data_IF_141431608666
#
_entry.id   IF_141431608666
#
_cell.length_a   1.000
_cell.length_b   1.000
_cell.length_c   1.000
_cell.angle_alpha   90.00
_cell.angle_beta   90.00
_cell.angle_gamma   90.00
#
_symmetry.space_group_name_H-M   'P 1'
#
loop_
_entity.id
_entity.type
_entity.pdbx_description
1 polymer ?
#
# COMPACT_ATOMS: atom_id res chain seq x y z
N UNK A 1 6.62 -18.13 25.40
CA UNK A 1 7.08 -16.85 26.08
C UNK A 1 5.93 -16.16 24.95
N UNK A 2 5.05 -16.07 24.94
CA UNK A 2 3.99 -15.00 23.94
C UNK A 2 4.92 -13.39 24.47
N UNK A 3 5.88 -13.00 23.58
CA UNK A 3 6.25 -11.45 23.22
C UNK A 3 4.70 -11.14 23.34
N UNK A 4 4.07 -10.13 23.64
CA UNK A 4 2.89 -9.35 23.26
C UNK A 4 3.29 -8.19 22.42
N UNK A 5 4.04 -8.10 21.58
CA UNK A 5 4.49 -6.87 20.38
C UNK A 5 3.39 -6.35 20.05
N UNK A 6 2.85 -5.46 20.97
CA UNK A 6 1.98 -4.81 20.55
C UNK A 6 1.99 -3.44 19.55
N UNK A 7 2.36 -4.06 18.20
CA UNK A 7 2.66 -3.84 16.81
C UNK A 7 1.18 -3.91 16.22
N UNK A 8 0.13 -2.42 16.19
CA UNK A 8 -0.46 -2.89 14.94
C UNK A 8 -1.59 -2.61 15.71
N UNK A 9 -2.66 -1.73 14.92
CA UNK A 9 -3.76 -1.39 14.63
C UNK A 9 -4.98 -2.87 15.52
N UNK A 10 -5.65 -2.64 16.58
CA UNK A 10 -6.48 -3.56 16.90
C UNK A 10 -6.89 -4.46 15.93
N UNK A 11 -7.52 -3.66 14.87
CA UNK A 11 -8.49 -4.25 13.37
C UNK A 11 -7.83 -5.40 13.17
N UNK A 12 -6.16 -5.51 12.96
CA UNK A 12 -5.63 -7.10 12.80
C UNK A 12 -6.03 -8.20 13.71
N UNK A 13 -6.16 -7.98 15.14
CA UNK A 13 -6.94 -9.18 15.85
C UNK A 13 -7.71 -9.75 16.09
N UNK A 14 -9.14 -8.42 15.41
CA UNK A 14 -10.16 -9.05 15.76
C UNK A 14 -10.84 -9.47 14.21
N UNK A 15 -11.75 -9.93 14.43
CA UNK A 15 -12.61 -10.89 13.57
C UNK A 15 -13.40 -9.72 12.35
N UNK A 16 -13.24 -9.76 11.28
CA UNK A 16 -13.95 -8.80 11.00
C UNK A 16 -15.29 -9.09 10.55
N UNK A 17 -16.16 -8.11 10.29
CA UNK A 17 -17.44 -8.70 9.98
C UNK A 17 -17.49 -9.72 8.97
N UNK A 18 -18.97 -10.65 9.40
CA UNK A 18 -19.69 -11.48 8.33
C UNK A 18 -21.20 -11.24 8.46
N UNK A 19 -21.02 -10.59 7.29
CA UNK A 19 -22.56 -10.50 7.05
C UNK A 19 -23.06 -11.14 5.61
N UNK A 20 -23.93 -12.20 4.89
CA UNK A 20 -24.65 -12.43 3.95
C UNK A 20 -24.35 -11.63 2.97
N UNK A 21 -24.63 -12.18 1.91
CA UNK A 21 -24.93 -11.14 0.30
C UNK A 21 -26.24 -10.83 0.54
N UNK A 22 -27.04 -11.10 1.16
CA UNK A 22 -28.76 -10.47 1.12
C UNK A 22 -28.30 -9.32 2.11
N UNK A 23 -27.98 -9.60 3.15
CA UNK A 23 -27.44 -8.10 4.42
C UNK A 23 -27.12 -7.02 2.69
N UNK A 24 -25.99 -7.18 2.75
CA UNK A 24 -25.34 -6.75 1.66
C UNK A 24 -25.91 -5.98 0.53
N UNK A 25 -26.87 -6.58 -0.08
CA UNK A 25 -27.96 -6.62 -1.21
C UNK A 25 -28.96 -5.56 -0.35
N UNK A 26 -29.18 -5.45 0.84
CA UNK A 26 -30.49 -4.93 1.36
C UNK A 26 -29.80 -3.72 1.90
N UNK A 27 -28.50 -3.47 2.07
CA UNK A 27 -27.76 -2.21 2.48
C UNK A 27 -27.73 -1.19 1.47
N UNK A 28 -27.30 -1.99 -0.14
CA UNK A 28 -27.19 -1.43 -1.23
C UNK A 28 -28.40 -0.78 -1.31
N UNK A 29 -29.74 -1.59 -1.38
CA UNK A 29 -31.44 -0.69 -2.12
C UNK A 29 -31.54 -0.09 -0.98
N UNK A 30 -31.43 0.49 0.55
CA UNK A 30 -32.05 0.90 1.20
C UNK A 30 -31.00 2.40 1.16
N UNK A 31 -29.55 1.99 1.13
CA UNK A 31 -28.36 3.34 1.29
C UNK A 31 -28.42 3.88 -0.02
N UNK A 32 -28.25 3.44 -0.69
CA UNK A 32 -27.86 3.89 -2.35
C UNK A 32 -28.68 3.56 -3.49
N UNK A 33 -29.65 3.25 -2.79
CA UNK A 33 -30.84 3.11 -3.83
C UNK A 33 -30.08 2.10 -5.21
N UNK A 34 -29.38 0.70 -4.80
CA UNK A 34 -28.84 0.43 -5.79
C UNK A 34 -29.13 -0.95 -5.83
N UNK A 35 -29.82 -1.76 -6.99
CA UNK A 35 -29.61 -2.86 -7.05
C UNK A 35 -29.09 -3.97 -7.79
N UNK A 36 -28.42 -5.04 -7.57
CA UNK A 36 -27.19 -5.67 -7.89
C UNK A 36 -26.96 -6.83 -7.54
N UNK A 37 -25.96 -7.71 -8.33
CA UNK A 37 -25.93 -8.94 -7.47
C UNK A 37 -24.71 -8.56 -7.07
N UNK A 38 -24.12 -9.43 -5.49
CA UNK A 38 -23.13 -9.23 -4.99
C UNK A 38 -22.20 -10.49 -5.06
N UNK A 39 -20.73 -10.19 -4.67
CA UNK A 39 -19.83 -11.28 -4.08
C UNK A 39 -19.35 -11.00 -3.60
N UNK A 40 -18.70 -11.81 -2.43
CA UNK A 40 -17.82 -11.52 -1.43
C UNK A 40 -16.14 -11.45 -1.85
N UNK A 41 -15.47 -10.74 -1.51
CA UNK A 41 -14.15 -10.51 -2.33
C UNK A 41 -13.13 -10.72 -0.98
N UNK A 42 -11.84 -11.04 -1.38
CA UNK A 42 -11.13 -11.71 -0.21
C UNK A 42 -10.20 -10.63 0.50
N UNK A 43 -10.85 -10.48 1.83
CA UNK A 43 -9.78 -9.39 2.35
C UNK A 43 -9.65 -9.67 3.91
N UNK A 44 -8.23 -9.20 4.49
CA UNK A 44 -7.69 -9.75 5.72
C UNK A 44 -8.50 -9.59 6.93
N UNK A 45 -8.97 -7.48 6.64
CA UNK A 45 -9.46 -6.58 8.26
C UNK A 45 -10.69 -6.61 7.46
N UNK A 46 -11.52 -6.49 6.68
CA UNK A 46 -12.38 -5.96 6.44
C UNK A 46 -13.47 -7.31 5.26
N UNK A 47 -14.65 -6.53 5.72
CA UNK A 47 -15.29 -7.51 4.88
C UNK A 47 -15.74 -6.59 3.31
N UNK A 48 -15.37 -7.35 1.92
CA UNK A 48 -15.99 -6.62 0.74
C UNK A 48 -16.66 -7.64 0.01
N UNK A 49 -17.98 -6.35 -0.74
CA UNK A 49 -18.44 -6.95 -1.80
C UNK A 49 -18.13 -6.72 -2.91
N UNK A 50 -17.67 -6.94 -4.20
CA UNK A 50 -18.38 -6.79 -5.52
C UNK A 50 -19.70 -6.33 -5.74
N UNK A 51 -19.57 -5.93 -6.40
CA UNK A 51 -21.23 -5.40 -6.47
C UNK A 51 -21.73 -5.25 -8.47
N UNK A 52 -21.88 -6.25 -9.06
CA UNK A 52 -22.56 -6.00 -10.65
C UNK A 52 -23.82 -5.68 -10.92
N UNK A 53 -23.54 -4.36 -11.39
CA UNK A 53 -25.42 -3.88 -11.57
C UNK A 53 -25.41 -3.70 -13.26
N UNK A 54 -25.67 -3.38 -14.05
CA UNK A 54 -26.36 -3.05 -15.33
C UNK A 54 -25.70 -2.16 -15.80
N UNK A 55 -24.96 -0.88 -14.66
CA UNK A 55 -23.77 0.30 -15.05
C UNK A 55 -22.66 -0.94 -14.96
N UNK A 56 -21.66 -0.51 -15.96
CA UNK A 56 -20.48 -0.92 -15.87
C UNK A 56 -19.35 0.30 -15.37
N UNK A 57 -18.58 0.08 -14.90
CA UNK A 57 -17.60 -1.31 -14.10
C UNK A 57 -18.57 -1.72 -13.00
N UNK A 58 -19.31 -1.18 -12.29
CA UNK A 58 -19.81 -1.21 -10.87
C UNK A 58 -19.39 -1.00 -9.74
N UNK A 59 -19.49 -1.53 -8.63
CA UNK A 59 -19.03 -0.82 -7.03
C UNK A 59 -18.23 -1.85 -6.42
N UNK A 60 -17.96 -1.24 -5.30
CA UNK A 60 -16.99 -2.58 -4.33
C UNK A 60 -17.95 -1.36 -3.31
N UNK A 61 -18.86 -2.55 -2.46
CA UNK A 61 -19.17 -2.12 -1.23
C UNK A 61 -17.96 -3.17 0.19
N UNK A 62 -17.56 -1.89 1.11
CA UNK A 62 -16.94 -2.69 2.18
C UNK A 62 -17.52 -1.90 2.80
N UNK A 63 -17.28 -3.14 4.03
CA UNK A 63 -17.77 -2.85 5.68
C UNK A 63 -16.63 -3.07 6.40
N UNK A 64 -15.87 -1.77 7.37
CA UNK A 64 -15.15 -1.75 7.75
C UNK A 64 -15.35 -2.44 9.08
N UNK A 65 -13.93 -3.44 9.43
CA UNK A 65 -13.84 -4.09 10.95
C UNK A 65 -14.50 -3.00 11.80
N UNK A 66 -15.10 -3.38 13.16
CA UNK A 66 -15.28 -2.71 14.07
C UNK A 66 -14.42 -2.01 14.75
N UNK A 67 -13.14 -3.11 15.01
CA UNK A 67 -12.43 -2.17 15.72
C UNK A 67 -11.37 -1.38 15.13
N UNK A 68 -11.76 -1.21 13.99
CA UNK A 68 -10.61 0.17 13.24
C UNK A 68 -11.06 1.58 13.43
N UNK A 69 -10.60 2.32 13.91
CA UNK A 69 -10.69 3.90 14.26
C UNK A 69 -11.24 4.35 13.49
N UNK A 70 -12.61 4.90 13.89
CA UNK A 70 -13.83 5.48 12.94
C UNK A 70 -13.04 7.04 11.55
N UNK A 71 -11.88 7.56 12.72
CA UNK A 71 -11.04 8.80 12.06
C UNK A 71 -10.26 8.24 10.91
N UNK A 72 -9.63 6.81 11.26
CA UNK A 72 -8.71 6.46 10.22
C UNK A 72 -9.51 5.99 9.22
N UNK A 73 -10.53 5.40 9.33
CA UNK A 73 -11.70 5.10 8.42
C UNK A 73 -12.13 6.39 7.03
N UNK A 74 -12.22 7.28 7.87
CA UNK A 74 -12.18 8.71 7.14
C UNK A 74 -11.65 9.38 6.78
N UNK A 75 -10.18 9.50 7.14
CA UNK A 75 -8.90 9.41 6.68
C UNK A 75 -8.74 8.62 5.09
N UNK A 76 -9.47 7.56 5.21
CA UNK A 76 -8.98 6.98 3.50
C UNK A 76 -10.48 7.79 2.69
N UNK A 77 -11.47 8.10 3.24
CA UNK A 77 -12.23 8.23 2.39
C UNK A 77 -12.26 9.67 1.78
N UNK A 78 -11.81 10.93 3.16
CA UNK A 78 -11.38 11.95 2.64
C UNK A 78 -10.53 11.78 1.73
N UNK A 79 -9.09 11.27 1.48
CA UNK A 79 -8.14 11.05 0.89
C UNK A 79 -8.84 10.61 -0.50
N UNK A 80 -9.65 9.65 -0.87
CA UNK A 80 -9.99 9.07 -2.16
C UNK A 80 -11.52 10.60 -2.39
N UNK A 81 -12.01 11.27 -1.82
CA UNK A 81 -12.88 12.97 -1.89
C UNK A 81 -11.84 14.06 -2.67
N UNK A 82 -10.71 14.12 -1.59
CA UNK A 82 -9.75 14.62 -2.50
C UNK A 82 -9.06 14.56 -3.92
N UNK A 83 -8.41 13.40 -3.59
CA UNK A 83 -8.19 13.12 -5.46
C UNK A 83 -9.05 13.20 -6.36
N UNK A 84 -10.50 13.19 -6.27
CA UNK A 84 -11.43 12.90 -6.97
C UNK A 84 -11.66 14.50 -7.62
N UNK A 85 -11.22 14.93 -6.47
CA UNK A 85 -11.42 16.49 -6.73
C UNK A 85 -10.57 17.18 -7.27
N UNK A 86 -8.90 17.06 -7.07
CA UNK A 86 -8.20 17.92 -7.50
C UNK A 86 -7.51 16.70 -8.59
N UNK A 87 -7.67 15.49 -8.91
CA UNK A 87 -6.78 15.07 -10.02
C UNK A 87 -7.67 13.65 -10.11
N UNK A 88 -8.97 14.34 -11.62
CA UNK A 88 -10.03 13.55 -11.70
C UNK A 88 -9.43 12.73 -12.57
N UNK A 89 -8.48 12.66 -13.32
CA UNK A 89 -7.40 12.01 -14.36
C UNK A 89 -7.14 10.82 -13.73
N UNK A 90 -6.72 10.56 -12.54
CA UNK A 90 -6.11 9.26 -11.78
C UNK A 90 -7.06 8.07 -11.70
N UNK A 91 -7.03 7.09 -12.19
CA UNK A 91 -7.60 5.69 -11.79
C UNK A 91 -7.43 5.41 -10.35
N UNK A 92 -8.75 6.03 -9.32
CA UNK A 92 -8.21 5.67 -8.40
C UNK A 92 -10.16 5.78 -7.72
N UNK A 93 -10.31 4.54 -7.03
CA UNK A 93 -11.72 4.19 -7.27
C UNK A 93 -12.82 5.89 -6.26
N UNK A 94 -13.70 5.86 -6.97
CA UNK A 94 -14.68 7.10 -6.08
C UNK A 94 -15.69 6.51 -5.12
N UNK A 95 -15.55 7.81 -4.39
CA UNK A 95 -16.81 7.34 -2.92
C UNK A 95 -17.89 8.12 -3.99
N UNK A 96 -19.03 6.60 -3.60
CA UNK A 96 -20.44 7.35 -4.19
C UNK A 96 -21.27 7.18 -2.21
N UNK A 97 -21.42 8.97 -2.59
CA UNK A 97 -22.72 9.03 -1.52
C UNK A 97 -24.24 8.17 -1.40
N UNK A 98 -24.04 7.74 -0.11
CA UNK A 98 -25.91 7.28 0.07
C UNK A 98 -26.86 8.59 -0.61
N UNK A 99 -28.11 8.08 -0.42
CA UNK A 99 -29.14 8.97 -0.24
C UNK A 99 -29.26 9.71 0.44
N UNK A 100 -28.75 10.31 1.74
CA UNK A 100 -28.48 11.14 1.89
C UNK A 100 -27.37 12.05 1.69
N UNK A 101 -26.96 11.50 1.21
CA UNK A 101 -25.46 12.53 0.50
C UNK A 101 -24.14 12.22 1.52
N UNK A 102 -24.31 11.37 2.31
CA UNK A 102 -23.40 10.87 3.12
C UNK A 102 -22.01 9.68 2.52
N UNK A 103 -21.01 9.99 2.71
CA UNK A 103 -19.97 8.98 1.93
C UNK A 103 -19.40 7.79 3.01
N UNK A 104 -20.06 7.93 4.27
CA UNK A 104 -19.73 7.12 5.29
C UNK A 104 -21.24 6.78 5.81
N UNK A 105 -21.70 5.69 5.92
CA UNK A 105 -22.55 5.24 6.88
C UNK A 105 -22.57 4.07 7.88
N UNK A 106 -22.91 4.80 9.16
CA UNK A 106 -23.10 3.78 10.16
C UNK A 106 -23.83 2.57 10.08
N UNK A 107 -23.73 1.48 9.88
CA UNK A 107 -24.44 -0.05 10.46
C UNK A 107 -24.44 -0.29 11.51
N UNK A 108 -25.37 -0.91 11.66
CA UNK A 108 -25.12 -2.60 12.68
C UNK A 108 -24.87 -3.62 11.72
N UNK A 109 -24.01 -4.12 12.50
CA UNK A 109 -23.72 -5.63 12.30
C UNK A 109 -25.10 -6.75 12.36
N UNK A 110 -25.40 -8.05 11.91
CA UNK A 110 -26.11 -9.21 12.63
C UNK A 110 -25.52 -9.81 13.73
N UNK A 111 -24.32 -9.58 14.18
CA UNK A 111 -23.64 -9.29 15.44
C UNK A 111 -23.91 -8.73 16.64
N UNK A 112 -24.42 -7.27 16.63
CA UNK A 112 -24.57 -6.40 16.91
C UNK A 112 -23.51 -5.39 17.00
N UNK A 113 -22.03 -5.47 16.69
CA UNK A 113 -21.18 -4.50 16.69
C UNK A 113 -21.75 -3.53 15.52
N UNK A 114 -20.98 -2.53 15.31
CA UNK A 114 -21.08 -1.21 14.75
C UNK A 114 -19.95 -1.27 13.94
N UNK A 115 -20.21 -0.90 12.37
CA UNK A 115 -19.25 -0.62 11.27
C UNK A 115 -19.68 0.22 10.34
N UNK A 116 -18.66 0.99 9.61
CA UNK A 116 -19.03 2.18 8.83
C UNK A 116 -19.19 1.34 7.34
N UNK A 117 -20.26 1.61 6.54
CA UNK A 117 -20.50 0.99 5.20
C UNK A 117 -19.82 2.04 4.22
N UNK A 118 -18.84 1.75 3.43
CA UNK A 118 -18.67 3.05 1.89
C UNK A 118 -18.79 2.20 0.95
N UNK A 119 -19.34 2.85 -0.27
CA UNK A 119 -19.59 1.88 -1.13
C UNK A 119 -18.66 3.07 -2.60
N UNK A 120 -17.97 2.40 -3.08
CA UNK A 120 -16.56 2.84 -3.93
C UNK A 120 -17.08 1.98 -5.83
N UNK A 121 -16.40 3.02 -6.70
CA UNK A 121 -16.53 2.16 -7.93
C UNK A 121 -15.64 1.49 -7.74
N UNK A 122 -16.23 0.38 -9.00
CA UNK A 122 -15.24 -0.69 -9.39
C UNK A 122 -14.16 -0.42 -10.47
N UNK A 123 -12.92 -0.40 -10.38
CA UNK A 123 -12.07 -0.47 -11.74
C UNK A 123 -12.20 -1.35 -11.69
N UNK A 124 -11.53 -1.15 -13.46
CA UNK A 124 -11.99 -2.31 -15.09
C UNK A 124 -10.21 -2.70 -14.49
N UNK A 125 -10.14 -4.05 -15.19
CA UNK A 125 -8.99 -4.27 -15.78
C UNK A 125 -8.53 -5.84 -14.72
N UNK A 126 -7.44 -6.18 -14.63
CA UNK A 126 -6.72 -7.25 -13.53
C UNK A 126 -5.76 -6.58 -12.49
N UNK A 127 -5.29 -7.13 -11.40
CA UNK A 127 -4.53 -7.10 -11.00
C UNK A 127 -3.18 -7.38 -11.46
N UNK A 128 -1.88 -6.49 -11.90
CA UNK A 128 -0.82 -6.48 -12.24
C UNK A 128 0.05 -7.75 -11.28
N UNK A 129 -0.38 -8.02 -9.97
CA UNK A 129 0.31 -9.29 -9.71
C UNK A 129 -0.29 -10.44 -10.38
N UNK A 130 -1.32 -10.56 -11.09
CA UNK A 130 -2.09 -12.33 -11.56
C UNK A 130 -1.31 -11.68 -13.13
N UNK A 131 -0.81 -11.17 -13.81
CA UNK A 131 -0.30 -11.48 -15.01
C UNK A 131 1.06 -11.87 -14.93
N UNK A 132 1.55 -13.23 -15.24
CA UNK A 132 2.80 -13.12 -15.31
C UNK A 132 4.13 -12.44 -16.17
N UNK A 133 3.70 -12.13 -17.22
CA UNK A 133 4.67 -11.44 -18.13
C UNK A 133 4.59 -9.96 -17.60
N UNK A 134 5.61 -9.01 -17.11
CA UNK A 134 5.58 -7.51 -17.24
C UNK A 134 6.24 -7.22 -18.15
N UNK A 135 5.35 -6.24 -18.90
CA UNK A 135 5.65 -5.45 -19.58
C UNK A 135 6.83 -3.83 -18.93
N UNK A 136 8.02 -3.50 -19.35
CA UNK A 136 8.49 -2.72 -18.90
C UNK A 136 8.12 -1.21 -18.98
N UNK A 137 7.01 -0.73 -20.19
CA UNK A 137 6.43 0.55 -20.17
C UNK A 137 5.85 0.42 -18.61
N UNK A 138 5.18 -0.49 -18.26
CA UNK A 138 4.43 -0.06 -17.23
C UNK A 138 5.04 0.37 -16.00
N UNK A 139 6.45 -0.02 -15.42
CA UNK A 139 7.35 0.28 -15.00
C UNK A 139 7.50 1.95 -14.69
N UNK A 140 7.36 2.28 -16.16
CA UNK A 140 7.13 3.94 -16.34
C UNK A 140 6.03 4.84 -15.70
N UNK A 141 4.93 4.05 -16.71
CA UNK A 141 3.70 4.25 -15.95
C UNK A 141 3.46 4.52 -14.56
N UNK A 142 3.39 3.60 -13.74
CA UNK A 142 3.86 3.27 -12.36
C UNK A 142 4.38 4.92 -11.80
N UNK A 143 5.80 5.04 -11.99
CA UNK A 143 6.17 5.50 -11.89
C UNK A 143 5.66 7.06 -11.64
N UNK A 144 5.03 7.62 -12.85
CA UNK A 144 4.46 8.45 -13.49
C UNK A 144 3.01 8.53 -12.87
N UNK A 145 2.06 7.23 -12.21
CA UNK A 145 0.99 7.17 -11.23
C UNK A 145 1.31 7.66 -9.71
N UNK A 146 2.09 6.96 -9.48
CA UNK A 146 2.79 7.06 -8.00
C UNK A 146 2.97 8.71 -7.68
N UNK A 147 3.84 9.13 -8.54
CA UNK A 147 4.74 10.76 -8.41
C UNK A 147 3.06 11.69 -8.73
N UNK A 148 2.03 11.58 -9.77
CA UNK A 148 0.72 12.20 -9.97
C UNK A 148 0.30 11.91 -8.64
N UNK A 149 -0.03 11.22 -7.92
CA UNK A 149 -0.85 10.89 -6.94
C UNK A 149 -0.22 11.71 -5.47
N UNK A 150 1.46 11.64 -5.40
CA UNK A 150 1.74 11.90 -4.05
C UNK A 150 1.47 13.79 -4.79
N UNK A 151 1.69 14.20 -5.80
CA UNK A 151 1.58 15.68 -6.07
C UNK A 151 0.32 16.13 -6.31
N UNK A 152 -0.98 15.02 -5.86
CA UNK A 152 -2.58 15.59 -5.87
C UNK A 152 -2.57 15.74 -4.54
N UNK A 153 -2.15 14.59 -3.45
CA UNK A 153 -2.13 14.96 -2.03
C UNK A 153 -1.07 15.97 -1.49
N UNK A 154 -0.61 16.45 -1.94
CA UNK A 154 -0.01 18.36 -1.16
C UNK A 154 -0.96 18.99 -1.07
N UNK A 155 -0.67 19.26 -0.06
CA UNK A 155 -1.93 20.35 0.96
C UNK A 155 -3.05 19.54 1.82
N UNK A 156 -3.23 18.29 1.70
CA UNK A 156 -4.42 17.36 2.58
C UNK A 156 -3.65 17.24 3.78
N UNK A 157 -4.23 17.43 4.66
CA UNK A 157 -4.28 17.32 5.92
C UNK A 157 -5.54 16.53 6.47
N UNK A 158 -5.42 15.22 7.30
CA UNK A 158 -6.56 14.63 8.39
C UNK A 158 -5.92 14.78 9.58
N UNK A 159 -6.18 15.06 11.06
CA UNK A 159 -6.09 14.38 12.34
C UNK A 159 -5.89 13.05 12.14
N UNK A 160 -6.18 12.31 11.87
CA UNK A 160 -5.64 10.74 12.13
C UNK A 160 -4.89 10.00 11.06
N UNK A 161 -3.99 11.11 10.04
CA UNK A 161 -2.65 11.12 8.81
C UNK A 161 -1.61 10.36 9.50
N UNK A 162 -1.32 10.75 11.12
CA UNK A 162 -0.11 10.40 11.95
C UNK A 162 -0.96 9.18 12.62
N UNK A 163 -1.64 8.33 12.70
CA UNK A 163 -1.60 7.39 13.53
C UNK A 163 -0.53 5.98 13.50
N UNK A 164 -0.57 5.10 13.88
CA UNK A 164 0.08 4.51 13.98
C UNK A 164 0.08 3.32 13.11
N UNK A 165 0.88 2.61 12.35
CA UNK A 165 0.52 1.87 11.26
C UNK A 165 1.96 1.04 10.81
N UNK A 166 1.76 -0.30 11.34
CA UNK A 166 2.76 -0.99 11.37
C UNK A 166 3.92 -1.19 10.13
N UNK A 167 3.55 -1.13 9.06
CA UNK A 167 3.35 -1.32 7.94
C UNK A 167 4.61 0.24 7.62
N UNK A 168 4.67 1.45 8.49
CA UNK A 168 5.25 2.40 7.97
C UNK A 168 6.80 2.27 8.38
N UNK A 169 7.72 2.51 7.47
CA UNK A 169 9.08 2.46 7.94
C UNK A 169 9.03 3.61 8.76
N UNK A 170 8.86 4.55 9.36
CA UNK A 170 9.24 5.34 10.54
C UNK A 170 8.95 4.01 11.69
N UNK A 171 8.53 3.26 11.73
CA UNK A 171 8.35 2.29 12.70
C UNK A 171 9.48 0.80 12.55
N UNK A 172 10.54 1.16 11.48
CA UNK A 172 11.21 0.02 11.28
C UNK A 172 12.21 -0.50 12.27
N UNK A 173 12.49 0.41 13.13
CA UNK A 173 13.26 0.10 14.29
C UNK A 173 12.70 -1.23 15.38
N UNK A 174 11.57 -0.58 15.67
CA UNK A 174 10.55 -1.59 16.60
C UNK A 174 10.40 -2.97 16.12
N UNK A 175 10.47 -2.91 14.65
CA UNK A 175 10.70 -4.42 14.26
C UNK A 175 11.50 -5.42 14.55
N UNK A 176 12.78 -4.55 14.84
CA UNK A 176 13.59 -5.26 15.21
C UNK A 176 13.54 -6.52 16.27
N UNK A 177 12.87 -6.58 17.24
CA UNK A 177 12.23 -7.53 18.09
C UNK A 177 11.09 -9.20 17.00
N UNK A 178 10.72 -8.61 15.75
CA UNK A 178 10.55 -9.54 15.29
C UNK A 178 11.66 -10.84 14.28
N UNK A 179 13.12 -10.31 14.57
CA UNK A 179 13.75 -10.77 14.16
C UNK A 179 14.14 -12.48 14.36
N UNK A 180 13.82 -13.09 15.41
CA UNK A 180 13.74 -14.07 16.09
C UNK A 180 12.78 -15.08 15.10
N UNK A 181 12.26 -14.34 13.83
CA UNK A 181 10.89 -15.01 13.35
C UNK A 181 11.45 -15.78 12.26
N UNK A 182 12.68 -15.23 11.45
CA UNK A 182 13.17 -15.11 10.49
C UNK A 182 13.93 -15.96 10.69
N UNK A 183 14.02 -17.27 10.17
CA UNK A 183 14.63 -19.08 10.58
C UNK A 183 15.81 -18.69 9.21
N UNK A 184 15.36 -18.79 8.35
CA UNK A 184 16.77 -18.35 7.54
C UNK A 184 17.56 -17.28 7.81
N UNK A 185 18.96 -17.53 7.85
CA UNK A 185 20.26 -17.17 8.73
C UNK A 185 20.92 -15.75 7.84
N UNK A 186 20.89 -16.26 6.35
CA UNK A 186 20.98 -15.28 5.22
C UNK A 186 20.50 -13.87 5.06
N UNK A 187 18.97 -14.57 4.98
CA UNK A 187 17.77 -13.55 4.89
C UNK A 187 17.83 -12.74 6.37
N UNK A 188 18.30 -13.34 7.25
CA UNK A 188 18.03 -12.32 8.83
C UNK A 188 19.37 -11.56 8.85
N UNK A 189 20.20 -11.86 8.08
CA UNK A 189 21.50 -11.30 8.41
C UNK A 189 21.25 -9.89 7.72
N UNK A 190 20.58 -10.30 6.18
CA UNK A 190 20.47 -9.10 5.44
C UNK A 190 19.45 -7.96 5.88
N UNK A 191 18.55 -8.48 6.70
CA UNK A 191 17.65 -7.79 7.22
C UNK A 191 18.04 -6.74 8.66
N UNK A 192 18.81 -7.66 9.45
CA UNK A 192 19.87 -7.01 10.05
C UNK A 192 20.43 -5.95 9.59
N UNK A 193 21.89 -5.87 8.72
CA UNK A 193 21.99 -5.23 8.21
C UNK A 193 21.40 -3.52 7.43
N UNK A 194 19.79 -4.45 7.33
CA UNK A 194 18.88 -2.67 6.32
C UNK A 194 18.61 -2.86 7.70
N UNK A 195 18.09 -2.94 8.73
CA UNK A 195 17.63 -2.45 10.27
C UNK A 195 18.81 -1.36 10.28
N UNK A 196 20.34 -2.05 10.63
CA UNK A 196 21.31 -1.03 10.84
C UNK A 196 21.77 0.10 9.77
N UNK A 197 21.31 0.21 8.65
CA UNK A 197 21.56 0.92 7.63
C UNK A 197 20.59 1.61 8.03
N UNK A 198 19.09 1.69 8.52
CA UNK A 198 18.29 2.38 8.78
C UNK A 198 17.98 3.46 9.72
N UNK A 199 19.03 2.88 10.65
CA UNK A 199 19.40 3.35 12.45
C UNK A 199 20.19 4.60 11.96
N UNK A 200 21.54 4.26 11.71
CA UNK A 200 22.72 4.89 10.93
C UNK A 200 21.83 6.22 10.18
N UNK A 201 21.61 5.98 9.18
CA UNK A 201 21.82 6.92 7.85
C UNK A 201 20.56 7.62 7.99
N UNK A 202 19.13 6.94 7.72
CA UNK A 202 17.64 7.17 7.57
C UNK A 202 16.83 8.10 9.32
N UNK A 203 17.06 7.22 10.20
CA UNK A 203 16.50 7.81 11.40
C UNK A 203 17.49 8.87 11.95
N UNK A 204 18.15 9.26 12.02
CA UNK A 204 18.90 10.33 12.27
C UNK A 204 18.55 11.96 11.37
N UNK A 205 17.98 11.88 10.47
CA UNK A 205 17.58 12.71 9.67
C UNK A 205 15.87 12.62 8.86
N UNK A 206 15.80 11.54 9.63
CA UNK A 206 14.14 11.51 8.59
C UNK A 206 12.74 12.79 9.19
N UNK A 207 13.11 13.13 10.40
CA UNK A 207 12.32 14.41 10.84
C UNK A 207 12.24 15.80 9.95
N UNK A 208 13.89 15.40 9.24
CA UNK A 208 13.97 16.84 8.09
C UNK A 208 13.82 16.41 6.99
N UNK A 209 13.42 15.07 6.78
CA UNK A 209 12.59 15.19 4.78
C UNK A 209 11.47 15.66 4.63
N UNK A 210 11.01 15.82 3.66
CA UNK A 210 9.28 16.81 3.22
C UNK A 210 8.81 15.22 3.74
N UNK A 211 7.41 15.88 4.26
CA UNK A 211 6.61 14.67 4.20
C UNK A 211 5.45 15.28 4.04
N UNK A 212 4.24 14.31 4.15
CA UNK A 212 2.90 14.66 3.32
C UNK A 212 2.07 13.09 3.68
N UNK A 213 0.62 13.22 3.20
CA UNK A 213 0.36 11.73 2.97
C UNK A 213 0.94 11.11 1.93
N UNK A 214 1.39 10.22 2.27
CA UNK A 214 1.33 9.26 0.85
C UNK A 214 0.67 7.78 1.12
N UNK A 215 0.37 7.03 -0.17
CA UNK A 215 -0.12 6.19 -0.19
C UNK A 215 0.56 4.62 0.77
N UNK A 216 1.63 4.42 0.75
CA UNK A 216 2.45 3.85 1.23
C UNK A 216 2.47 2.35 1.09
N UNK A 217 1.87 1.77 0.15
CA UNK A 217 1.49 0.08 -0.50
C UNK A 217 1.10 0.13 -1.81
N UNK A 218 1.90 1.02 -2.70
CA UNK A 218 2.28 0.59 -4.04
C UNK A 218 2.38 -0.30 -4.43
N UNK A 219 2.22 -1.94 -4.83
CA UNK A 219 2.38 -2.52 -5.18
C UNK A 219 1.21 -3.27 -6.41
N UNK A 220 2.03 -4.54 -6.58
CA UNK A 220 1.72 -5.25 -7.93
C UNK A 220 0.33 -5.98 -7.61
N UNK A 221 -0.15 -6.42 -6.15
CA UNK A 221 -1.60 -6.61 -5.57
C UNK A 221 -2.58 -5.37 -6.08
N UNK A 222 -2.25 -3.76 -5.89
CA UNK A 222 -3.05 -2.98 -5.79
C UNK A 222 -2.88 -2.03 -6.95
N UNK A 223 -1.98 -2.23 -8.02
CA UNK A 223 -2.79 -1.84 -9.49
C UNK A 223 -3.13 -2.39 -10.19
N UNK A 224 -4.49 -2.06 -11.31
CA UNK A 224 -4.84 -2.69 -11.79
C UNK A 224 -4.74 -2.47 -13.37
N UNK A 225 -4.37 -3.14 -14.40
CA UNK A 225 -3.72 -2.79 -16.08
C UNK A 225 -5.66 -3.51 -16.92
N UNK A 226 -5.05 -2.90 -18.04
CA UNK A 226 -5.61 -3.02 -19.10
C UNK A 226 -5.09 -4.70 -18.82
N UNK A 227 -5.85 -5.84 -19.84
CA UNK A 227 -5.65 -7.20 -20.26
C UNK A 227 -4.82 -7.06 -21.41
N UNK A 228 -4.92 -6.22 -22.33
CA UNK A 228 -4.20 -6.21 -23.76
C UNK A 228 -3.64 -5.01 -24.00
N UNK A 229 -2.99 -4.02 -22.98
CA UNK A 229 -2.35 -2.48 -23.10
C UNK A 229 -1.59 -2.43 -21.86
N UNK A 230 -0.78 -2.09 -21.78
CA UNK A 230 0.48 -1.60 -21.15
C UNK A 230 -0.43 -0.46 -20.00
N UNK A 231 -1.59 -0.36 -20.20
CA UNK A 231 -1.93 1.10 -18.91
C UNK A 231 -2.86 0.69 -18.21
N UNK A 232 -2.75 1.62 -17.09
CA UNK A 232 -2.81 1.47 -15.59
C UNK A 232 -4.25 1.96 -15.83
N UNK A 233 -5.40 1.06 -15.16
CA UNK A 233 -6.44 1.35 -15.25
C UNK A 233 -7.22 1.37 -14.03
N UNK A 234 -6.12 1.30 -12.75
CA UNK A 234 -6.67 1.29 -11.46
C UNK A 234 -5.45 1.29 -10.61
N UNK A 235 -5.54 2.44 -8.89
CA UNK A 235 -5.12 2.29 -7.93
C UNK A 235 -5.79 1.93 -6.79
N UNK A 236 -5.45 0.91 -6.24
CA UNK A 236 -6.37 0.33 -5.17
C UNK A 236 -6.13 0.37 -4.06
N UNK A 237 -6.56 0.09 -2.65
CA UNK A 237 -6.04 -0.16 -1.31
C UNK A 237 -5.73 1.39 -1.06
N UNK A 238 -6.35 2.04 -0.50
CA UNK A 238 -6.45 3.25 0.59
C UNK A 238 -5.87 3.04 2.23
N UNK A 239 -5.99 1.65 2.59
CA UNK A 239 -5.74 1.42 4.17
C UNK A 239 -4.56 1.34 4.68
N UNK A 240 -3.65 1.65 3.86
CA UNK A 240 -2.32 1.86 4.68
C UNK A 240 -1.14 2.59 4.43
N UNK A 241 -2.31 4.28 3.64
CA UNK A 241 -1.98 5.65 3.98
C UNK A 241 -1.68 6.05 5.31
N UNK A 242 -0.62 7.13 4.97
CA UNK A 242 0.22 7.51 6.32
C UNK A 242 0.68 8.93 5.65
N UNK A 243 1.16 9.67 7.24
CA UNK A 243 2.02 10.78 6.88
C UNK A 243 3.21 10.44 7.25
N UNK A 244 3.45 10.73 5.98
CA UNK A 244 5.26 10.19 6.50
C UNK A 244 6.33 10.96 5.53
N UNK A 245 7.62 10.98 5.07
CA UNK A 245 8.40 11.65 4.29
C UNK A 245 7.91 10.93 2.69
N UNK A 246 7.43 12.22 1.94
CA UNK A 246 7.41 11.56 0.73
C UNK A 246 8.12 10.49 -0.36
N UNK A 247 9.32 10.87 0.08
CA UNK A 247 10.46 9.83 -0.49
C UNK A 247 10.40 7.97 0.05
N UNK A 248 9.64 7.95 1.15
CA UNK A 248 8.93 6.63 1.29
C UNK A 248 7.85 6.31 0.53
N UNK A 249 6.79 7.07 -0.52
CA UNK A 249 6.45 6.09 -1.22
C UNK A 249 7.02 5.95 -2.08
N UNK A 250 7.85 6.21 -3.07
CA UNK A 250 8.55 6.02 -4.25
C UNK A 250 9.39 4.77 -3.81
N UNK A 251 10.16 4.71 -2.67
CA UNK A 251 10.64 3.87 -1.95
C UNK A 251 9.63 2.25 -2.18
N UNK A 252 8.40 2.56 -1.49
CA UNK A 252 7.34 1.16 -1.30
C UNK A 252 7.18 0.98 -2.90
N UNK A 253 7.28 1.48 -3.89
CA UNK A 253 6.61 1.50 -5.20
C UNK A 253 8.06 0.59 -5.90
N UNK A 254 9.23 1.24 -5.62
CA UNK A 254 10.20 0.91 -5.77
C UNK A 254 10.58 -0.86 -5.77
N UNK A 255 10.33 -0.86 -4.09
CA UNK A 255 10.68 -2.32 -3.56
C UNK A 255 10.34 -3.54 -4.29
N UNK A 256 9.27 -3.46 -5.41
CA UNK A 256 8.54 -4.75 -6.16
C UNK A 256 9.16 -4.66 -7.32
N UNK A 257 9.87 -3.65 -8.06
CA UNK A 257 10.12 -3.68 -9.36
C UNK A 257 11.23 -4.45 -10.00
N UNK A 258 11.98 -5.25 -9.12
CA UNK A 258 13.28 -6.05 -9.60
C UNK A 258 13.36 -7.33 -9.16
N UNK A 259 12.24 -8.14 -9.25
CA UNK A 259 11.98 -9.58 -8.98
C UNK A 259 11.80 -10.60 -9.77
N UNK A 260 12.19 -10.19 -11.19
CA UNK A 260 12.50 -10.99 -12.29
C UNK A 260 13.77 -11.67 -12.74
N UNK A 261 14.08 -12.45 -13.16
CA UNK A 261 15.42 -13.19 -13.19
C UNK A 261 16.53 -12.28 -14.75
N UNK A 262 15.97 -11.16 -15.09
CA UNK A 262 16.68 -10.29 -15.93
C UNK A 262 16.72 -9.16 -15.48
N UNK A 263 16.04 -8.86 -14.28
CA UNK A 263 16.18 -7.21 -13.86
C UNK A 263 17.45 -6.92 -13.64
N UNK A 264 18.05 -5.45 -13.76
CA UNK A 264 19.11 -5.24 -13.89
C UNK A 264 18.37 -3.71 -12.62
N UNK A 265 18.60 -4.13 -11.50
CA UNK A 265 18.42 -3.39 -10.21
C UNK A 265 18.86 -2.21 -10.34
N UNK A 266 20.09 -1.94 -10.59
CA UNK A 266 20.58 -0.15 -10.84
C UNK A 266 19.85 0.44 -12.13
N UNK A 267 19.62 -0.40 -12.62
CA UNK A 267 19.09 0.65 -14.32
C UNK A 267 17.20 0.83 -14.00
N UNK A 268 16.73 -0.12 -13.13
CA UNK A 268 15.54 0.08 -12.59
C UNK A 268 15.21 0.94 -11.97
N UNK A 269 16.19 1.09 -10.71
CA UNK A 269 16.06 2.30 -9.39
C UNK A 269 16.29 3.79 -10.16
N UNK A 270 17.21 3.38 -11.41
CA UNK A 270 17.26 4.87 -11.71
C UNK A 270 16.70 5.64 -12.60
N UNK A 271 16.02 4.81 -13.82
CA UNK A 271 14.97 5.06 -14.60
C UNK A 271 13.65 5.07 -13.90
N UNK A 272 13.42 4.06 -12.90
CA UNK A 272 12.06 4.72 -12.26
C UNK A 272 11.86 5.95 -11.59
N UNK A 273 13.14 6.60 -10.81
CA UNK A 273 13.01 7.41 -9.69
C UNK A 273 13.21 8.44 -10.68
N UNK A 274 13.91 8.43 -11.78
CA UNK A 274 13.68 9.69 -13.15
C UNK A 274 12.97 10.26 -13.39
N UNK A 275 11.97 9.13 -13.69
CA UNK A 275 10.21 9.44 -14.33
C UNK A 275 9.26 9.94 -13.17
N UNK A 276 10.02 9.37 -11.97
CA UNK A 276 9.05 10.55 -10.45
C UNK A 276 9.45 11.65 -10.41
N UNK A 277 10.90 11.83 -10.65
CA UNK A 277 11.54 12.99 -10.24
C UNK A 277 10.77 14.29 -11.06
N UNK A 278 10.59 13.79 -12.68
CA UNK A 278 9.86 15.03 -13.83
C UNK A 278 8.87 15.38 -13.31
N UNK A 279 7.69 14.98 -12.09
CA UNK A 279 6.69 15.44 -11.77
C UNK A 279 6.80 16.00 -10.38
N UNK A 280 7.35 15.21 -9.48
CA UNK A 280 7.91 15.57 -7.72
C UNK A 280 9.68 15.83 -7.45
N UNK A 281 9.85 16.83 -7.87
CA UNK A 281 11.39 17.33 -8.12
C UNK A 281 11.50 16.46 -6.59
N UNK A 282 13.09 15.77 -6.76
CA UNK A 282 13.46 15.26 -5.15
C UNK A 282 14.85 16.11 -5.13
N UNK A 283 15.25 16.25 -4.02
CA UNK A 283 16.15 16.97 -2.83
C UNK A 283 17.16 15.85 -2.70
N UNK A 284 18.51 16.35 -2.70
CA UNK A 284 19.80 15.47 -2.79
C UNK A 284 19.48 14.32 -1.49
N UNK A 285 19.20 14.45 -0.57
CA UNK A 285 19.03 14.34 0.79
C UNK A 285 18.15 12.82 0.70
N UNK A 286 16.99 13.22 -0.12
CA UNK A 286 16.34 12.15 -0.45
C UNK A 286 16.35 11.17 -1.20
N UNK A 287 17.74 11.68 -2.38
CA UNK A 287 18.31 10.26 -3.41
C UNK A 287 19.53 9.96 -2.93
N UNK A 288 19.88 10.30 -1.69
CA UNK A 288 21.12 9.32 -0.98
C UNK A 288 20.71 8.62 0.19
N UNK A 289 19.62 8.98 0.25
CA UNK A 289 18.75 7.82 0.95
C UNK A 289 17.69 6.38 0.94
N UNK A 290 17.87 6.81 -0.38
CA UNK A 290 16.34 5.99 -1.62
C UNK A 290 16.84 4.55 -1.34
N UNK A 291 18.37 3.87 -1.78
CA UNK A 291 18.67 2.74 -1.11
C UNK A 291 18.14 1.89 -0.26
N UNK A 292 18.56 2.80 0.97
CA UNK A 292 18.14 2.37 2.10
C UNK A 292 16.60 2.04 2.56
N UNK A 293 15.93 3.39 2.29
CA UNK A 293 14.46 3.27 1.97
C UNK A 293 14.05 1.82 1.84
N UNK A 294 14.33 1.48 0.15
CA UNK A 294 13.64 0.24 -0.75
C UNK A 294 13.97 -1.11 0.32
N UNK A 295 15.49 -0.77 0.95
CA UNK A 295 15.93 -2.27 1.66
C UNK A 295 15.32 -1.92 3.11
N UNK A 296 14.66 -0.95 3.50
CA UNK A 296 14.41 -0.52 4.90
C UNK A 296 12.48 -1.33 4.12
N UNK A 297 11.96 -1.21 3.00
CA UNK A 297 10.65 -1.38 2.66
C UNK A 297 10.35 -3.17 2.76
N UNK A 298 11.68 -3.83 1.82
CA UNK A 298 12.34 -5.37 2.07
C UNK A 298 11.88 -6.23 3.79
N UNK A 299 12.71 -5.20 4.79
CA UNK A 299 12.77 -5.64 5.80
C UNK A 299 11.40 -5.56 6.10
N UNK A 300 10.71 -4.66 6.18
CA UNK A 300 9.38 -4.78 7.31
C UNK A 300 8.61 -5.82 6.22
N UNK A 301 8.41 -5.61 4.96
CA UNK A 301 7.92 -7.17 4.23
C UNK A 301 7.74 -8.71 5.07
N UNK A 302 9.29 -8.52 5.00
CA UNK A 302 9.99 -10.45 5.47
C UNK A 302 9.44 -10.61 6.84
N UNK A 303 9.96 -9.16 8.10
CA UNK A 303 9.74 -9.75 9.58
C UNK A 303 7.94 -9.64 9.96
N UNK A 304 7.35 -8.60 9.24
CA UNK A 304 5.78 -8.43 9.49
C UNK A 304 5.22 -9.79 8.36
N UNK A 305 5.64 -10.56 7.44
CA UNK A 305 5.16 -11.34 6.83
C UNK A 305 5.54 -13.03 7.64
N UNK A 306 6.43 -12.89 8.08
CA UNK A 306 7.51 -14.25 8.76
C UNK A 306 6.58 -14.31 10.41
N UNK A 307 6.64 -12.86 11.26
CA UNK A 307 5.82 -12.85 11.93
C UNK A 307 4.12 -13.39 12.32
N UNK A 308 3.33 -12.86 11.39
CA UNK A 308 2.25 -12.86 11.51
C UNK A 308 1.86 -14.43 10.62
N UNK A 309 3.22 -14.93 10.14
CA UNK A 309 2.86 -16.39 9.38
C UNK A 309 2.52 -17.20 10.56
N UNK A 310 3.34 -16.81 11.60
CA UNK A 310 3.64 -17.83 13.05
C UNK A 310 2.53 -17.94 13.90
N UNK A 311 2.12 -16.53 13.83
CA UNK A 311 0.26 -16.85 14.38
C UNK A 311 -0.95 -17.21 13.82
N UNK A 312 -1.08 -17.37 12.43
CA UNK A 312 -1.58 -17.85 11.91
C UNK A 312 -1.49 -18.70 10.26
N UNK A 313 -1.25 -19.84 10.96
CA UNK A 313 -0.39 -21.28 10.27
C UNK A 313 -1.39 -21.58 9.14
N UNK A 314 -2.76 -21.29 9.54
CA UNK A 314 -3.67 -21.81 8.35
C UNK A 314 -3.79 -20.89 7.09
N UNK A 315 -3.65 -19.42 7.26
CA UNK A 315 -3.64 -18.52 6.58
C UNK A 315 -1.59 -18.30 5.87
N UNK A 316 -0.99 -19.16 6.36
CA UNK A 316 0.52 -19.14 6.02
C UNK A 316 1.05 -18.44 4.72
N UNK A 317 0.36 -19.32 3.61
CA UNK A 317 0.82 -19.34 2.34
C UNK A 317 0.50 -17.63 1.71
N UNK A 318 -0.88 -17.41 1.99
CA UNK A 318 -1.30 -16.26 1.50
C UNK A 318 -0.57 -15.06 2.53
N UNK A 319 -0.23 -15.22 3.95
CA UNK A 319 0.82 -14.01 3.98
C UNK A 319 2.18 -13.91 3.43
N UNK A 320 2.21 -15.30 3.32
CA UNK A 320 3.92 -15.67 2.56
C UNK A 320 3.75 -14.88 1.22
N UNK A 321 3.03 -14.68 0.24
CA UNK A 321 2.89 -14.55 -0.96
C UNK A 321 4.05 -13.45 -1.42
N UNK A 322 4.27 -12.28 -1.20
CA UNK A 322 4.81 -11.68 -1.36
C UNK A 322 6.59 -11.67 -0.77
N UNK A 323 6.42 -12.82 0.25
CA UNK A 323 7.86 -13.01 0.74
C UNK A 323 9.20 -12.90 -0.24
N UNK A 324 8.94 -13.86 -1.19
CA UNK A 324 9.81 -13.95 -1.87
C UNK A 324 10.47 -12.92 -3.24
N UNK A 325 9.21 -12.23 -3.41
CA UNK A 325 9.97 -10.90 -4.12
C UNK A 325 10.70 -9.90 -3.02
N UNK A 326 10.32 -10.30 -1.69
CA UNK A 326 10.85 -8.93 -0.80
C UNK A 326 12.64 -9.76 -0.36
N UNK A 327 12.62 -11.05 -0.18
CA UNK A 327 13.49 -11.89 -0.23
C UNK A 327 14.60 -11.55 -1.62
N UNK A 328 14.34 -11.83 -2.78
CA UNK A 328 15.19 -11.60 -4.25
C UNK A 328 15.43 -10.38 -3.99
N UNK A 329 14.80 -9.24 -3.55
CA UNK A 329 14.86 -7.74 -3.64
C UNK A 329 16.03 -7.28 -2.67
N UNK A 330 16.18 -7.97 -1.76
CA UNK A 330 17.05 -7.60 -0.51
C UNK A 330 18.31 -7.74 -0.77
N UNK A 331 18.30 -9.00 -1.11
CA UNK A 331 19.92 -9.92 -1.58
C UNK A 331 19.88 -9.17 -3.10
N UNK A 332 19.17 -8.71 -4.22
CA UNK A 332 19.85 -7.87 -5.65
C UNK A 332 20.77 -6.09 -4.62
N UNK A 333 19.52 -5.98 -3.81
CA UNK A 333 20.11 -4.36 -3.22
C UNK A 333 21.56 -4.82 -2.15
N UNK A 334 21.82 -5.77 -1.76
CA UNK A 334 23.05 -5.93 -0.95
C UNK A 334 24.27 -6.39 -1.78
N UNK A 335 24.02 -6.76 -3.28
CA UNK A 335 24.41 -7.03 -4.18
C UNK A 335 25.12 -5.42 -4.92
N UNK A 336 24.42 -4.65 -4.89
CA UNK A 336 24.59 -3.49 -5.71
C UNK A 336 25.55 -2.35 -5.01
N UNK A 337 26.25 -1.91 -5.85
CA UNK A 337 27.27 -0.85 -6.12
C UNK A 337 26.52 0.29 -5.35
N UNK A 338 25.96 0.76 -4.32
CA UNK A 338 25.45 1.53 -4.01
C UNK A 338 25.63 2.85 -4.16
N UNK A 339 27.10 3.41 -4.15
CA UNK A 339 27.75 4.83 -4.23
C UNK A 339 27.55 5.06 -5.84
N UNK A 340 27.76 3.93 -6.25
CA UNK A 340 27.73 4.18 -7.85
C UNK A 340 26.15 4.80 -8.36
N UNK A 341 24.73 3.79 -7.70
CA UNK A 341 23.96 4.04 -7.72
C UNK A 341 23.15 5.46 -7.62
N UNK A 342 23.67 5.59 -6.23
CA UNK A 342 23.04 7.42 -5.68
C UNK A 342 23.46 8.22 -6.68
N UNK A 343 25.46 7.97 -7.13
CA UNK A 343 25.62 9.35 -7.90
C UNK A 343 25.18 9.08 -8.93
N UNK A 344 24.60 8.17 -9.86
CA UNK A 344 23.70 8.50 -11.17
C UNK A 344 22.50 8.61 -10.96
N UNK A 345 21.65 8.40 -9.85
CA UNK A 345 20.66 9.22 -9.44
C UNK A 345 20.75 10.91 -9.31
N UNK A 346 21.67 11.16 -8.26
CA UNK A 346 22.10 12.92 -8.58
C UNK A 346 22.47 12.96 -9.43
N UNK A 347 23.21 12.49 -10.63
CA UNK A 347 24.02 13.08 -12.05
C UNK A 347 22.22 13.10 -12.97
N UNK A 348 21.85 12.20 -12.87
CA UNK A 348 20.51 12.25 -13.85
C UNK A 348 19.26 12.89 -13.11
N UNK A 349 18.79 13.89 -12.20
CA UNK A 349 18.04 14.29 -11.26
C UNK A 349 17.93 15.38 -10.73
N UNK A 350 19.56 16.10 -10.39
CA UNK A 350 20.19 17.60 -10.03
C UNK A 350 21.30 17.96 -10.94
N UNK A 351 21.56 16.83 -12.10
CA UNK A 351 22.70 17.72 -12.80
C UNK A 351 21.84 17.86 -14.31
#
# INVERSE_FOLDING_TARGET
>A
MNCDVNVGSDSLNEAPPNCSGEFARELLRRIYAIDGQVSQLACERDQIFAVKTEADPGFVLRLTNPAEDRQVTNFQTEAMLHLNRLAPELPVPRVVAGTNGEAEIEVSLADGRQSIARLITLLPGVALASVPERNPDLRDSMAEHIAKMGFAFRGFFHPAANHELLWDMKQALKLRELLPYLKDKITRRLVEQGLDAFEGNVAPVQSSLRAQVIHNDFNFSNVMIDEHRPEITGVLDFGDMVYAPLIYDLAVALSYQFSGDDDDAAQIIIEFTQRYHRIIPLERQELELLCDLIATRQVLSLLIAHWRASLYPDNRQYILRNSTISRVGIERLAALDRDRVTQALIDRCLG
#
